data_IF_846001817086
#
_entry.id   IF_846001817086
#
_cell.length_a   1.000
_cell.length_b   1.000
_cell.length_c   1.000
_cell.angle_alpha   90.00
_cell.angle_beta   90.00
_cell.angle_gamma   90.00
#
_symmetry.space_group_name_H-M   'P 1'
#
loop_
_entity.id
_entity.type
_entity.pdbx_description
1 polymer ?
#
# COMPACT_ATOMS: atom_id res chain seq x y z
N UNK A 1 4.29 1.44 11.67
CA UNK A 1 4.25 2.71 10.88
C UNK A 1 2.75 1.79 9.83
N UNK A 2 3.36 0.87 9.40
CA UNK A 2 2.92 0.32 8.33
C UNK A 2 1.30 -0.49 8.96
N UNK A 3 1.31 -0.59 9.33
CA UNK A 3 -0.10 -1.42 9.92
C UNK A 3 -1.37 -0.22 10.12
N UNK A 4 -0.51 1.22 10.47
CA UNK A 4 -1.16 2.50 10.62
C UNK A 4 -1.75 3.02 9.35
N UNK A 5 -0.78 3.02 8.65
CA UNK A 5 -1.17 2.66 6.64
C UNK A 5 -2.16 2.49 6.52
N UNK A 6 -2.07 1.19 6.63
CA UNK A 6 -3.20 0.02 6.13
C UNK A 6 -4.59 0.24 6.53
N UNK A 7 -4.64 0.95 7.84
CA UNK A 7 -5.78 0.69 8.82
C UNK A 7 -6.43 1.86 8.87
N UNK A 8 -5.63 2.98 8.73
CA UNK A 8 -6.12 4.72 8.39
C UNK A 8 -6.39 4.90 6.75
N UNK A 9 -5.39 5.01 6.21
CA UNK A 9 -5.89 5.67 4.82
C UNK A 9 -7.14 5.28 4.58
N UNK A 10 -7.38 3.95 3.81
CA UNK A 10 -8.94 3.53 3.71
C UNK A 10 -10.17 4.51 4.12
N UNK A 11 -9.91 4.56 5.20
CA UNK A 11 -11.12 5.43 6.50
C UNK A 11 -10.54 6.33 5.73
N UNK A 12 -9.58 7.14 5.68
CA UNK A 12 -9.52 8.84 5.16
C UNK A 12 -10.21 8.70 4.00
N UNK A 13 -9.71 7.81 3.06
CA UNK A 13 -10.09 8.16 2.11
C UNK A 13 -11.98 8.26 1.53
N UNK A 14 -12.66 6.92 2.46
CA UNK A 14 -13.87 7.00 2.57
C UNK A 14 -14.90 8.30 3.15
N UNK A 15 -14.06 9.19 3.98
CA UNK A 15 -14.43 9.99 4.78
C UNK A 15 -14.15 10.99 3.69
N UNK A 16 -13.11 11.16 3.03
CA UNK A 16 -13.18 12.66 1.35
C UNK A 16 -14.01 11.67 0.56
N UNK A 17 -14.43 10.83 0.50
CA UNK A 17 -15.23 10.38 -0.57
C UNK A 17 -16.85 11.15 -0.62
N UNK A 18 -16.77 10.58 1.25
CA UNK A 18 -18.58 11.09 1.60
C UNK A 18 -18.91 12.46 1.48
N UNK A 19 -17.76 13.32 2.18
CA UNK A 19 -17.43 14.87 2.05
C UNK A 19 -17.67 15.36 0.84
N UNK A 20 -16.85 14.82 -0.21
CA UNK A 20 -17.16 15.11 -1.66
C UNK A 20 -18.42 14.59 -2.63
N UNK A 21 -19.06 13.69 -2.18
CA UNK A 21 -20.34 13.14 -2.55
C UNK A 21 -21.60 14.11 -1.89
N UNK A 22 -21.47 14.43 -0.55
CA UNK A 22 -22.27 15.21 0.06
C UNK A 22 -22.30 16.82 -0.48
N UNK A 23 -20.94 17.50 -0.78
CA UNK A 23 -20.75 19.01 -1.50
C UNK A 23 -21.66 18.95 -2.98
N UNK A 24 -21.03 17.35 -3.99
CA UNK A 24 -21.96 17.29 -5.10
C UNK A 24 -23.56 17.09 -5.30
N UNK A 25 -24.39 16.75 -3.88
CA UNK A 25 -25.67 16.83 -3.40
C UNK A 25 -26.12 18.03 -3.24
N UNK A 26 -25.00 18.93 -2.84
CA UNK A 26 -25.75 20.48 -2.09
C UNK A 26 -26.57 20.11 -0.70
N UNK A 27 -25.48 19.00 -0.29
CA UNK A 27 -26.12 18.68 0.71
C UNK A 27 -24.97 19.06 2.31
N UNK A 28 -25.57 19.02 3.34
CA UNK A 28 -24.44 19.00 4.35
C UNK A 28 -23.09 18.19 4.59
N UNK A 29 -22.45 18.20 4.57
CA UNK A 29 -21.22 17.97 4.75
C UNK A 29 -20.66 16.82 6.06
N UNK A 30 -20.93 15.39 6.30
CA UNK A 30 -20.77 15.10 7.25
C UNK A 30 -19.77 15.52 8.76
N UNK A 31 -19.35 15.80 9.69
CA UNK A 31 -18.44 16.49 10.26
C UNK A 31 -17.70 15.18 11.34
N UNK A 32 -17.01 14.93 10.23
CA UNK A 32 -16.02 13.73 11.21
C UNK A 32 -14.88 14.10 12.16
N UNK A 33 -14.44 13.32 13.14
CA UNK A 33 -13.27 14.07 13.90
C UNK A 33 -12.30 13.72 13.10
N UNK A 34 -11.06 14.52 13.52
CA UNK A 34 -10.27 14.61 12.84
C UNK A 34 -9.17 13.13 12.74
N UNK A 35 -8.72 13.04 11.53
CA UNK A 35 -8.11 11.17 11.36
C UNK A 35 -6.80 11.57 10.37
N UNK A 36 -6.13 11.36 11.07
CA UNK A 36 -4.57 11.51 10.18
C UNK A 36 -3.90 10.41 10.85
N UNK A 37 -3.02 10.06 9.89
CA UNK A 37 -1.69 8.92 9.83
C UNK A 37 -0.58 8.71 11.26
N UNK A 38 -0.85 9.71 12.04
CA UNK A 38 -0.17 10.87 13.15
C UNK A 38 -1.16 10.62 14.43
N UNK A 39 -2.56 11.20 13.86
CA UNK A 39 -3.54 11.44 15.23
C UNK A 39 -4.57 10.62 15.03
N UNK A 40 -5.76 10.14 15.87
CA UNK A 40 -5.34 10.30 17.06
C UNK A 40 -4.26 8.95 17.54
N UNK A 41 -3.66 9.02 18.71
CA UNK A 41 -2.81 7.73 19.08
C UNK A 41 -3.31 6.50 19.02
N UNK A 42 -2.70 5.55 18.82
CA UNK A 42 -3.39 4.44 18.75
C UNK A 42 -3.71 3.56 20.01
N UNK A 43 -4.79 3.33 19.79
CA UNK A 43 -5.84 2.76 21.40
C UNK A 43 -6.64 1.44 20.78
N UNK A 44 -6.59 0.61 22.26
CA UNK A 44 -7.24 -0.35 21.90
C UNK A 44 -8.74 -0.26 21.98
N UNK A 45 -9.41 -0.95 20.34
CA UNK A 45 -10.48 -0.65 19.87
C UNK A 45 -11.93 -1.38 20.96
N UNK A 46 -11.83 -1.87 21.78
CA UNK A 46 -12.55 -2.27 22.83
C UNK A 46 -12.59 -1.20 24.14
N UNK A 47 -11.72 -0.93 24.59
CA UNK A 47 -11.50 0.05 25.53
C UNK A 47 -11.25 0.77 25.89
N UNK A 48 -10.58 1.90 24.71
CA UNK A 48 -10.00 2.76 24.39
C UNK A 48 -8.64 3.29 25.02
N UNK A 49 -8.19 2.09 25.83
CA UNK A 49 -6.88 2.60 26.23
C UNK A 49 -5.86 2.59 25.20
N UNK A 50 -5.03 4.02 26.03
CA UNK A 50 -3.88 4.47 24.87
C UNK A 50 -2.62 3.51 24.70
N UNK A 51 -1.82 2.84 23.29
CA UNK A 51 -1.29 1.88 23.12
C UNK A 51 0.21 3.03 23.57
N UNK A 52 1.31 2.50 24.50
CA UNK A 52 2.29 2.87 24.76
C UNK A 52 3.11 2.90 23.84
N UNK A 53 4.60 3.49 23.90
CA UNK A 53 5.92 3.04 22.94
C UNK A 53 6.21 2.01 23.56
N UNK A 54 5.97 1.51 24.90
CA UNK A 54 6.75 0.09 24.97
C UNK A 54 5.73 -1.31 24.49
N UNK A 55 4.10 -0.77 24.46
CA UNK A 55 3.53 -1.48 23.79
C UNK A 55 3.31 -1.79 22.77
N UNK A 56 4.20 -1.03 21.66
CA UNK A 56 3.74 -0.84 20.30
C UNK A 56 5.52 -1.03 19.70
N UNK A 57 6.47 -1.81 20.14
CA UNK A 57 7.42 -2.65 19.89
C UNK A 57 6.60 -3.81 19.11
N UNK A 58 7.42 -3.39 18.08
CA UNK A 58 6.91 -5.13 16.88
C UNK A 58 7.22 -6.25 17.43
N UNK A 59 6.05 -6.99 17.04
CA UNK A 59 5.88 -8.72 17.36
C UNK A 59 6.53 -8.85 19.32
N UNK A 60 7.74 -8.33 19.68
CA UNK A 60 7.91 -8.56 20.91
C UNK A 60 6.72 -8.22 21.82
N UNK A 61 6.00 -7.29 22.35
CA UNK A 61 5.00 -6.46 22.56
C UNK A 61 3.84 -7.54 22.82
N UNK A 62 3.14 -8.34 21.60
CA UNK A 62 2.30 -9.15 21.28
C UNK A 62 2.94 -10.23 21.53
N UNK A 63 3.95 -10.71 21.51
CA UNK A 63 4.70 -12.29 22.37
C UNK A 63 4.37 -12.00 23.41
N UNK A 64 4.53 -10.78 24.93
CA UNK A 64 4.83 -10.84 26.19
C UNK A 64 3.07 -10.70 26.15
N UNK A 65 2.10 -9.97 25.66
CA UNK A 65 0.91 -9.87 26.12
C UNK A 65 0.24 -11.00 26.02
N UNK A 66 0.75 -12.07 24.99
CA UNK A 66 0.02 -12.85 24.75
C UNK A 66 -1.03 -12.99 23.55
N UNK A 67 -0.92 -12.14 22.96
CA UNK A 67 -1.91 -11.72 21.81
C UNK A 67 -3.00 -11.03 22.67
N UNK A 68 -3.13 -10.49 24.07
CA UNK A 68 -4.27 -9.19 24.67
C UNK A 68 -3.67 -8.32 25.09
N UNK A 69 -4.74 -7.27 24.95
CA UNK A 69 -4.33 -6.11 25.47
C UNK A 69 -4.24 -5.72 26.79
N UNK A 70 -3.25 -5.06 27.17
CA UNK A 70 -2.86 -4.43 28.81
C UNK A 70 -3.71 -4.93 29.69
N UNK A 71 -4.91 -3.83 29.04
CA UNK A 71 -5.77 -2.78 30.14
C UNK A 71 -6.78 -3.93 29.92
N UNK A 72 -7.53 -4.57 29.33
CA UNK A 72 -8.88 -5.17 29.25
C UNK A 72 -9.12 -6.25 28.97
N UNK A 73 -7.18 -7.13 28.44
CA UNK A 73 -7.71 -8.46 27.92
C UNK A 73 -8.19 -8.79 26.86
N UNK A 74 -8.67 -7.83 25.78
CA UNK A 74 -9.46 -8.26 24.54
C UNK A 74 -7.95 -9.08 23.84
N UNK A 75 -8.78 -9.75 22.78
CA UNK A 75 -7.50 -10.55 21.73
C UNK A 75 -7.20 -9.10 20.59
N UNK A 76 -5.73 -9.04 20.45
CA UNK A 76 -5.49 -8.66 19.56
C UNK A 76 -4.68 -9.50 18.32
N UNK A 77 -5.25 -9.05 17.30
CA UNK A 77 -5.26 -10.06 15.76
C UNK A 77 -4.34 -10.08 15.74
N UNK A 78 -3.67 -11.35 15.38
CA UNK A 78 -2.35 -11.74 14.80
C UNK A 78 -1.75 -11.29 13.67
N UNK A 79 -2.49 -10.90 12.75
CA UNK A 79 -2.22 -9.49 11.85
C UNK A 79 -1.29 -8.76 11.71
N UNK A 80 -1.28 -8.13 13.37
CA UNK A 80 -0.62 -6.61 13.45
C UNK A 80 1.15 -7.72 13.42
N UNK A 81 1.08 -8.09 14.45
CA UNK A 81 3.08 -8.92 14.30
C UNK A 81 3.09 -9.57 13.13
N UNK A 82 2.08 -10.55 12.24
CA UNK A 82 2.25 -10.87 11.10
C UNK A 82 3.10 -9.64 9.56
N UNK A 83 2.05 -9.09 10.19
CA UNK A 83 2.80 -7.43 8.99
C UNK A 83 4.03 -6.45 9.29
N UNK A 84 4.41 -6.87 11.03
CA UNK A 84 5.43 -6.47 11.14
C UNK A 84 6.64 -7.22 10.85
N UNK A 85 6.49 -8.38 11.30
CA UNK A 85 7.12 -9.72 11.22
C UNK A 85 8.16 -9.57 9.14
N UNK A 86 6.66 -9.32 8.94
CA UNK A 86 6.88 -9.76 7.19
C UNK A 86 8.01 -8.33 6.75
N UNK A 87 7.30 -7.17 7.47
CA UNK A 87 7.98 -6.08 6.67
C UNK A 87 9.75 -5.91 7.30
N UNK A 88 9.75 -6.17 8.27
CA UNK A 88 10.84 -6.04 8.97
C UNK A 88 12.07 -7.63 8.31
N UNK A 89 11.71 -8.85 7.78
CA UNK A 89 12.19 -9.93 7.05
C UNK A 89 12.42 -9.22 5.76
N UNK A 90 11.53 -8.75 4.73
CA UNK A 90 11.96 -8.32 3.72
C UNK A 90 12.49 -6.93 3.77
N UNK A 91 12.63 -5.86 4.80
CA UNK A 91 13.73 -5.29 5.02
C UNK A 91 14.71 -5.53 5.11
N UNK A 92 15.13 -6.68 5.93
CA UNK A 92 16.52 -6.99 6.45
C UNK A 92 17.07 -7.68 4.80
N UNK A 93 16.45 -8.57 4.31
CA UNK A 93 16.21 -8.53 2.76
C UNK A 93 16.88 -8.11 1.80
N UNK A 94 16.23 -6.57 1.42
CA UNK A 94 16.53 -5.60 0.91
C UNK A 94 17.50 -5.34 1.45
N UNK A 95 18.12 -5.07 3.05
CA UNK A 95 19.39 -4.74 2.97
C UNK A 95 20.39 -5.00 3.36
N UNK A 96 20.20 -6.82 3.30
CA UNK A 96 21.05 -7.55 3.05
C UNK A 96 22.12 -7.51 1.32
N UNK A 97 21.02 -7.60 0.03
CA UNK A 97 21.15 -7.59 -1.08
C UNK A 97 21.58 -6.74 -1.54
N UNK A 98 21.26 -5.32 -1.58
CA UNK A 98 21.42 -3.61 -1.86
C UNK A 98 22.50 -3.08 -1.26
N UNK A 99 22.55 -3.26 0.32
CA UNK A 99 23.43 -2.69 1.48
C UNK A 99 22.71 -1.07 2.15
N UNK A 100 23.39 -0.31 2.13
CA UNK A 100 23.30 1.12 2.60
C UNK A 100 23.50 2.03 1.40
N UNK A 101 22.99 1.52 -0.05
CA UNK A 101 23.19 2.50 -1.19
C UNK A 101 21.60 2.61 -1.61
N UNK A 102 22.16 4.16 -2.60
CA UNK A 102 21.23 4.37 -3.08
C UNK A 102 19.57 3.51 -3.30
N UNK A 103 20.18 2.51 -4.33
CA UNK A 103 19.47 1.21 -4.97
C UNK A 103 18.65 0.61 -3.41
N UNK A 104 19.40 0.30 -2.39
CA UNK A 104 18.83 -0.30 -0.91
C UNK A 104 17.68 0.48 -0.63
N UNK A 105 17.84 1.81 -0.76
CA UNK A 105 16.94 3.01 0.26
C UNK A 105 15.23 2.84 -1.20
N UNK A 106 15.70 2.99 -1.99
CA UNK A 106 14.38 2.79 -3.22
C UNK A 106 13.86 0.79 -3.39
N UNK A 107 14.66 0.14 -2.55
CA UNK A 107 14.31 -1.51 -2.63
C UNK A 107 13.46 -1.26 -1.53
N UNK A 108 13.74 -0.67 -0.08
CA UNK A 108 12.77 -0.40 0.62
C UNK A 108 11.34 0.29 0.73
N UNK A 109 12.14 1.37 -0.02
CA UNK A 109 10.33 2.54 -0.17
C UNK A 109 9.51 1.82 -1.26
N UNK A 110 9.84 0.62 -2.11
CA UNK A 110 9.16 -0.18 -3.10
C UNK A 110 8.55 -1.18 -2.30
N UNK A 111 9.54 -2.12 -1.14
CA UNK A 111 9.00 -3.39 -0.37
C UNK A 111 7.85 -2.47 0.29
N UNK A 112 7.52 -1.69 0.87
CA UNK A 112 7.34 -1.01 2.41
C UNK A 112 5.71 -0.38 1.32
N UNK A 113 5.67 0.22 0.40
CA UNK A 113 4.61 0.35 -0.36
C UNK A 113 3.43 -1.12 -1.35
N UNK A 114 4.43 -1.40 -1.30
CA UNK A 114 3.89 -3.17 -1.94
C UNK A 114 3.24 -4.07 -0.93
N UNK A 115 3.66 -3.80 0.64
CA UNK A 115 3.09 -4.25 1.21
C UNK A 115 2.05 -3.72 1.94
N UNK A 116 2.26 -2.05 2.24
CA UNK A 116 0.77 -1.56 2.30
C UNK A 116 -0.23 -1.83 1.76
N UNK A 117 0.11 -1.49 -0.08
CA UNK A 117 -1.09 -1.97 -0.95
C UNK A 117 -1.69 -3.04 -1.01
N UNK A 118 -0.50 -4.63 -0.65
CA UNK A 118 -0.98 -5.91 -0.94
C UNK A 118 -2.23 -5.58 0.56
N UNK A 119 -2.20 -5.46 1.34
CA UNK A 119 -3.03 -5.48 3.13
C UNK A 119 -3.99 -4.35 2.86
N UNK A 120 -3.70 -3.22 2.14
CA UNK A 120 -5.21 -2.76 1.72
C UNK A 120 -6.25 -3.35 0.72
N UNK A 121 -5.36 -3.70 -0.46
CA UNK A 121 -6.27 -4.57 -1.42
C UNK A 121 -6.64 -5.54 -1.01
N UNK A 122 -6.53 -6.40 0.27
CA UNK A 122 -7.03 -7.51 0.59
C UNK A 122 -7.74 -7.39 1.73
N UNK A 123 -8.41 -5.96 2.10
CA UNK A 123 -8.99 -5.44 2.92
C UNK A 123 -10.56 -4.90 2.11
N UNK A 124 -10.15 -4.18 1.47
CA UNK A 124 -11.04 -2.83 0.48
C UNK A 124 -11.36 -2.95 -0.47
N UNK A 125 -10.14 -3.87 -1.50
CA UNK A 125 -9.88 -4.12 -2.87
C UNK A 125 -10.33 -2.48 -3.16
N UNK A 126 -9.30 -1.89 -2.75
CA UNK A 126 -9.05 -0.72 -3.28
C UNK A 126 -7.42 -0.32 -3.20
N UNK A 127 -6.91 0.08 -4.20
CA UNK A 127 -5.07 0.46 -4.45
C UNK A 127 -5.47 2.24 -4.35
N UNK A 128 -4.81 3.03 -3.51
CA UNK A 128 -5.22 4.47 -2.78
C UNK A 128 -4.25 4.89 -4.19
N UNK A 129 -4.47 5.77 -4.62
CA UNK A 129 -3.52 6.81 -5.84
C UNK A 129 -2.64 7.35 -4.67
N UNK A 130 -2.68 8.07 -3.74
CA UNK A 130 -1.89 8.64 -2.60
C UNK A 130 -0.47 7.67 -2.65
N UNK A 131 -1.04 6.42 -2.67
CA UNK A 131 0.51 5.69 -2.86
C UNK A 131 1.15 5.31 -4.26
N UNK A 132 0.15 4.62 -5.24
CA UNK A 132 0.77 4.15 -6.54
C UNK A 132 1.00 4.76 -7.37
N UNK A 133 1.16 6.24 -7.28
CA UNK A 133 1.11 7.68 -8.09
C UNK A 133 2.81 8.38 -7.60
N UNK A 134 2.80 8.18 -6.37
CA UNK A 134 4.32 8.74 -6.05
C UNK A 134 5.16 7.32 -5.97
N UNK A 135 4.65 6.22 -6.00
CA UNK A 135 5.27 5.33 -5.92
C UNK A 135 5.80 5.33 -7.97
N UNK A 136 4.76 5.19 -8.57
CA UNK A 136 5.27 5.27 -10.17
C UNK A 136 6.32 6.27 -10.26
N UNK A 137 6.33 7.70 -9.56
CA UNK A 137 7.14 9.12 -9.74
C UNK A 137 8.66 8.57 -8.94
N UNK A 138 8.09 7.76 -8.17
CA UNK A 138 9.55 7.32 -7.28
C UNK A 138 10.67 6.37 -8.20
N UNK A 139 9.74 5.35 -8.56
CA UNK A 139 10.85 4.85 -9.66
C UNK A 139 11.32 5.21 -10.95
N UNK A 140 10.78 5.84 -12.04
CA UNK A 140 10.89 7.00 -12.71
C UNK A 140 12.12 7.64 -12.34
N UNK A 141 11.86 8.23 -10.62
CA UNK A 141 13.29 9.41 -10.67
C UNK A 141 14.69 8.28 -9.76
N UNK A 142 14.27 6.78 -9.32
CA UNK A 142 15.41 6.22 -9.35
C UNK A 142 16.10 5.93 -10.20
N UNK A 143 15.38 5.82 -11.61
CA UNK A 143 16.28 5.29 -12.94
C UNK A 143 16.13 6.02 -13.75
N UNK A 144 16.21 7.94 -13.31
CA UNK A 144 16.78 8.57 -13.97
C UNK A 144 18.39 8.60 -13.62
N UNK A 145 18.61 7.90 -12.18
CA UNK A 145 19.96 7.42 -11.95
C UNK A 145 20.67 6.25 -12.34
N UNK A 146 19.85 5.22 -13.09
CA UNK A 146 20.44 4.43 -13.63
C UNK A 146 20.06 3.00 -12.73
N UNK A 147 19.54 3.20 -11.91
CA UNK A 147 19.23 2.77 -10.17
C UNK A 147 19.15 1.26 -10.72
N UNK A 148 18.33 0.71 -11.40
CA UNK A 148 17.38 -0.48 -11.55
C UNK A 148 17.43 -1.18 -13.11
N UNK A 149 16.94 -0.29 -14.13
CA UNK A 149 16.77 0.02 -14.85
C UNK A 149 17.30 1.15 -16.07
N UNK A 150 17.63 1.30 -17.24
CA UNK A 150 17.83 2.45 -18.31
C UNK A 150 16.33 3.37 -18.30
N UNK A 151 16.60 4.48 -18.02
CA UNK A 151 15.54 5.47 -17.88
C UNK A 151 14.44 5.27 -19.66
N UNK A 152 14.23 4.88 -20.37
CA UNK A 152 14.03 4.38 -21.30
C UNK A 152 12.94 3.26 -21.17
N UNK A 153 13.58 2.06 -20.80
CA UNK A 153 12.91 1.12 -19.89
C UNK A 153 12.03 1.37 -19.11
N UNK A 154 12.20 2.23 -18.21
CA UNK A 154 11.78 2.26 -16.87
C UNK A 154 10.37 3.03 -18.02
N UNK A 155 10.48 3.97 -18.23
CA UNK A 155 9.51 4.95 -19.19
C UNK A 155 8.30 3.49 -20.05
N UNK A 156 8.74 3.13 -20.66
CA UNK A 156 8.15 2.16 -21.43
C UNK A 156 7.77 0.93 -20.55
N UNK A 157 8.26 0.68 -19.76
CA UNK A 157 7.46 -0.32 -18.67
C UNK A 157 6.25 0.85 -17.62
N UNK A 158 6.62 1.78 -17.44
CA UNK A 158 5.35 2.19 -16.99
C UNK A 158 3.84 2.38 -17.97
N UNK A 159 4.06 2.97 -19.60
CA UNK A 159 3.60 2.81 -20.45
C UNK A 159 2.67 1.55 -20.62
N UNK A 160 3.86 0.29 -21.22
CA UNK A 160 3.21 -0.98 -21.38
C UNK A 160 2.67 -1.48 -20.42
N UNK A 161 3.26 -1.40 -18.95
CA UNK A 161 2.30 -2.15 -17.48
C UNK A 161 0.78 -0.94 -17.59
N UNK A 162 0.70 -0.18 -17.73
CA UNK A 162 -0.83 0.32 -17.84
C UNK A 162 -1.35 -0.07 -19.04
N UNK A 163 -1.12 0.24 -20.30
CA UNK A 163 -2.09 -0.33 -21.16
C UNK A 163 -2.24 -1.46 -21.22
N UNK A 164 -1.49 -2.15 -21.22
CA UNK A 164 -1.43 -3.56 -21.85
C UNK A 164 -3.04 -3.97 -20.23
N UNK A 165 -2.95 -3.70 -18.80
CA UNK A 165 -4.16 -4.11 -18.10
C UNK A 165 -5.73 -3.43 -18.59
N UNK A 166 -5.18 -2.03 -19.08
CA UNK A 166 -6.09 -1.00 -19.81
C UNK A 166 -6.36 -1.58 -20.92
N UNK A 167 -6.11 -2.38 -22.20
CA UNK A 167 -6.72 -3.02 -22.77
C UNK A 167 -7.25 -3.75 -22.69
N UNK A 168 -6.92 -5.01 -21.79
CA UNK A 168 -7.55 -6.36 -21.12
C UNK A 168 -9.12 -5.94 -21.02
N UNK A 169 -9.34 -5.22 -19.99
CA UNK A 169 -10.25 -4.39 -19.10
C UNK A 169 -10.99 -3.82 -20.56
N UNK A 170 -10.63 -3.02 -21.10
CA UNK A 170 -11.47 -2.51 -22.51
C UNK A 170 -12.14 -4.00 -23.11
N UNK A 171 -11.01 -4.85 -23.74
CA UNK A 171 -11.79 -5.88 -24.22
C UNK A 171 -12.80 -6.85 -23.48
N UNK A 172 -12.80 -6.60 -22.17
CA UNK A 172 -13.27 -7.51 -21.47
C UNK A 172 -14.87 -6.63 -21.58
N UNK A 173 -14.43 -5.53 -20.82
CA UNK A 173 -15.92 -4.53 -21.04
C UNK A 173 -16.94 -4.49 -22.69
N UNK A 174 -16.22 -4.05 -23.28
CA UNK A 174 -16.43 -4.21 -24.75
C UNK A 174 -17.43 -5.57 -25.33
N UNK A 175 -16.54 -7.33 -24.84
CA UNK A 175 -17.33 -8.44 -25.10
C UNK A 175 -18.42 -9.26 -23.86
N UNK A 176 -18.01 -8.52 -22.72
CA UNK A 176 -19.38 -8.75 -21.35
C UNK A 176 -20.41 -7.95 -21.12
N UNK A 177 -20.24 -6.42 -21.32
CA UNK A 177 -20.59 -5.42 -20.83
C UNK A 177 -20.58 -5.29 -19.51
N UNK A 178 -19.84 -5.89 -18.87
CA UNK A 178 -18.90 -5.72 -17.57
C UNK A 178 -17.57 -5.33 -16.96
N UNK A 179 -17.54 -4.78 -16.01
CA UNK A 179 -16.57 -4.09 -15.49
C UNK A 179 -15.88 -5.11 -15.02
N UNK A 180 -14.61 -6.09 -15.04
CA UNK A 180 -13.91 -7.14 -14.49
C UNK A 180 -12.87 -6.74 -13.30
N UNK A 181 -12.45 -5.49 -13.77
CA UNK A 181 -10.97 -4.88 -12.84
C UNK A 181 -11.23 -3.49 -12.69
N UNK A 182 -10.19 -3.31 -11.63
CA UNK A 182 -10.44 -1.56 -11.01
C UNK A 182 -9.20 -1.02 -11.78
N UNK A 183 -9.47 0.46 -11.53
CA UNK A 183 -8.26 1.05 -12.59
C UNK A 183 -6.92 1.38 -11.55
N UNK A 184 -7.16 0.64 -10.37
CA UNK A 184 -5.66 1.02 -9.64
C UNK A 184 -4.74 -0.18 -9.80
N UNK A 185 -5.39 -1.30 -10.66
CA UNK A 185 -4.52 -2.46 -10.77
C UNK A 185 -3.58 -1.75 -12.28
N UNK A 186 -4.31 -0.88 -13.36
CA UNK A 186 -3.23 -0.27 -14.04
C UNK A 186 -2.32 0.43 -13.86
N UNK A 187 -2.46 0.97 -12.65
CA UNK A 187 -1.41 2.33 -11.94
C UNK A 187 -0.56 1.47 -11.33
N UNK A 188 -0.90 0.48 -10.35
CA UNK A 188 0.59 -0.24 -9.74
C UNK A 188 0.84 -0.88 -11.00
N UNK A 189 0.61 -1.93 -11.62
CA UNK A 189 1.71 -2.44 -12.62
C UNK A 189 2.17 -1.89 -13.50
N UNK A 190 1.80 -0.13 -13.94
CA UNK A 190 2.38 0.87 -14.74
C UNK A 190 3.88 1.28 -13.42
N UNK A 191 3.56 1.63 -12.72
CA UNK A 191 4.48 2.01 -11.06
C UNK A 191 5.39 0.36 -11.31
N UNK A 192 5.86 -0.91 -11.09
CA UNK A 192 6.18 -1.91 -10.89
C UNK A 192 7.17 -1.75 -12.34
N UNK A 193 6.39 -1.60 -13.73
CA UNK A 193 7.19 -1.34 -14.89
C UNK A 193 8.26 0.08 -14.96
N UNK A 194 7.69 0.96 -13.83
CA UNK A 194 9.05 2.00 -14.15
C UNK A 194 9.65 2.15 -12.82
N UNK A 195 9.53 1.17 -12.27
CA UNK A 195 10.70 0.65 -11.02
C UNK A 195 11.31 -0.48 -11.79
N UNK A 196 10.98 -1.93 -12.14
CA UNK A 196 11.76 -2.26 -12.71
C UNK A 196 11.71 -2.75 -14.30
N UNK A 197 11.29 -1.36 -14.96
CA UNK A 197 11.37 -1.92 -16.44
C UNK A 197 10.44 -2.96 -17.30
N UNK A 198 10.15 -2.89 -18.33
CA UNK A 198 9.37 -3.83 -19.37
C UNK A 198 9.71 -4.97 -19.44
N UNK A 199 10.96 -5.36 -19.21
CA UNK A 199 11.19 -6.70 -19.52
C UNK A 199 10.60 -7.50 -18.04
N UNK A 200 10.15 -7.14 -17.14
CA UNK A 200 9.77 -7.68 -15.76
C UNK A 200 8.33 -7.96 -15.75
N UNK A 201 7.45 -6.93 -17.04
CA UNK A 201 5.84 -7.14 -16.94
C UNK A 201 5.42 -8.48 -17.34
N UNK A 202 5.70 -9.40 -18.19
CA UNK A 202 5.24 -10.67 -18.45
C UNK A 202 5.54 -11.53 -17.03
N UNK A 203 6.04 -11.72 -16.24
CA UNK A 203 6.47 -12.16 -15.54
C UNK A 203 5.44 -11.95 -14.50
N UNK A 204 5.45 -10.54 -14.06
CA UNK A 204 4.45 -9.96 -12.84
C UNK A 204 3.03 -10.39 -13.05
N UNK A 205 2.61 -10.24 -14.40
CA UNK A 205 1.46 -10.47 -15.27
C UNK A 205 0.90 -11.83 -14.95
N UNK A 206 2.44 -12.94 -15.43
CA UNK A 206 2.07 -14.47 -14.74
C UNK A 206 1.42 -14.26 -13.58
N UNK A 207 2.06 -14.00 -12.01
CA UNK A 207 2.32 -14.24 -10.95
C UNK A 207 1.13 -13.68 -10.61
N UNK A 208 0.21 -12.52 -11.51
CA UNK A 208 -0.71 -11.83 -10.47
C UNK A 208 -2.03 -13.24 -10.92
N UNK A 209 -1.86 -13.62 -11.80
CA UNK A 209 -2.86 -14.59 -12.68
C UNK A 209 -3.30 -15.71 -11.66
#
# INVERSE_FOLDING_TARGET
FLNVVIHRLPKMMERDWHCQCAELREEEAPVYEKLTLATPRSRCPACGHAISALENIPVLSWLFLRGKCSACKAAISPRYPLVEMLTGLLSALAALVFGCTWAGAGALLLTWALIALTFIDADTQLLPDSITLPLLWGGLLFNLFGTYTDLASAVIGAMAGYLALWSVYWGFKLATGKEGMGYGDFKLLAALGGWLGWQVLPITILLSS
#
